data_IF_426638387872
#
_entry.id   IF_426638387872
#
_cell.length_a   1.000
_cell.length_b   1.000
_cell.length_c   1.000
_cell.angle_alpha   90.00
_cell.angle_beta   90.00
_cell.angle_gamma   90.00
#
_symmetry.space_group_name_H-M   'P 1'
#
loop_
_entity.id
_entity.type
_entity.pdbx_description
1 polymer ?
#
# COMPACT_ATOMS: atom_id res chain seq x y z
N UNK A 1 -18.46 -0.12 43.27
CA UNK A 1 -17.62 -1.21 42.73
C UNK A 1 -18.61 -1.37 41.70
N UNK A 2 -19.75 -2.00 41.68
CA UNK A 2 -20.64 -2.55 40.73
C UNK A 2 -20.85 -0.97 39.85
N UNK A 3 -21.61 0.27 40.49
CA UNK A 3 -21.68 1.41 39.27
C UNK A 3 -20.33 1.49 37.84
N UNK A 4 -18.93 1.01 38.57
CA UNK A 4 -17.80 1.04 37.86
C UNK A 4 -17.94 0.30 36.61
N UNK A 5 -18.32 -0.72 37.36
CA UNK A 5 -18.65 -2.28 36.40
C UNK A 5 -19.29 -1.85 35.56
N UNK A 6 -20.52 -1.34 35.87
CA UNK A 6 -21.32 -1.00 34.44
C UNK A 6 -21.21 -0.16 33.68
N UNK A 7 -20.36 1.06 34.30
CA UNK A 7 -20.14 2.33 33.31
C UNK A 7 -19.20 1.46 32.04
N UNK A 8 -18.13 0.91 32.78
CA UNK A 8 -17.32 0.39 31.83
C UNK A 8 -18.04 -1.17 31.05
N UNK A 9 -18.75 -1.80 31.28
CA UNK A 9 -19.64 -2.26 30.22
C UNK A 9 -20.53 -2.00 29.13
N UNK A 10 -21.51 -0.70 29.49
CA UNK A 10 -21.62 0.13 28.66
C UNK A 10 -21.09 0.99 28.00
N UNK A 11 -19.77 1.57 28.31
CA UNK A 11 -18.66 1.79 27.59
C UNK A 11 -18.21 1.02 26.49
N UNK A 12 -18.07 -0.34 26.69
CA UNK A 12 -17.30 -1.18 26.31
C UNK A 12 -18.36 -2.00 24.88
N UNK A 13 -19.52 -2.05 25.25
CA UNK A 13 -20.57 -2.20 24.30
C UNK A 13 -20.74 -1.13 23.10
N UNK A 14 -20.91 -0.13 23.42
CA UNK A 14 -20.85 1.18 22.70
C UNK A 14 -19.57 1.43 22.00
N UNK A 15 -18.56 0.91 22.19
CA UNK A 15 -17.60 0.98 21.50
C UNK A 15 -17.79 -0.52 20.65
N UNK A 16 -17.93 -1.55 20.72
CA UNK A 16 -18.34 -2.44 20.37
C UNK A 16 -19.01 -2.22 18.98
N UNK A 17 -20.11 -1.33 19.27
CA UNK A 17 -21.10 -1.03 17.89
C UNK A 17 -20.94 0.23 17.26
N UNK A 18 -19.96 1.05 17.65
CA UNK A 18 -19.04 1.78 16.78
C UNK A 18 -18.28 1.00 15.55
N UNK A 19 -17.66 0.23 16.11
CA UNK A 19 -16.03 -0.77 15.54
C UNK A 19 -17.25 -1.47 14.38
N UNK A 20 -18.61 -2.53 14.68
CA UNK A 20 -18.97 -2.89 13.95
C UNK A 20 -19.56 -2.22 13.07
N UNK A 21 -20.21 -1.11 12.82
CA UNK A 21 -20.96 -0.26 12.25
C UNK A 21 -19.84 0.53 11.21
N UNK A 22 -18.44 0.67 11.67
CA UNK A 22 -17.35 1.46 10.99
C UNK A 22 -17.10 -0.10 9.70
N UNK A 23 -16.65 -1.04 10.63
CA UNK A 23 -16.57 -2.20 9.54
C UNK A 23 -17.46 -2.37 8.71
N UNK A 24 -18.66 -2.31 8.81
CA UNK A 24 -19.79 -2.18 7.69
C UNK A 24 -19.90 -1.20 6.79
N UNK A 25 -19.50 0.00 7.32
CA UNK A 25 -19.15 0.94 6.08
C UNK A 25 -17.71 0.89 5.31
N UNK A 26 -16.89 0.57 5.89
CA UNK A 26 -15.66 0.41 5.31
C UNK A 26 -15.50 -0.47 3.90
N UNK A 27 -16.47 -1.87 4.33
CA UNK A 27 -16.66 -3.09 3.91
C UNK A 27 -17.26 -2.81 2.26
N UNK A 28 -18.87 -1.84 2.72
CA UNK A 28 -19.46 -1.10 1.84
C UNK A 28 -19.07 -0.55 1.13
N UNK A 29 -18.01 1.01 1.39
CA UNK A 29 -17.18 1.62 0.54
C UNK A 29 -16.16 0.50 -0.69
N UNK A 30 -15.69 -0.14 0.03
CA UNK A 30 -14.64 -0.73 -0.49
C UNK A 30 -15.60 -2.01 -2.18
N UNK A 31 -16.87 -2.85 -1.95
CA UNK A 31 -17.70 -3.37 -2.64
C UNK A 31 -18.16 -2.29 -3.44
N UNK A 32 -18.34 -0.68 -3.35
CA UNK A 32 -19.07 0.07 -4.31
C UNK A 32 -17.57 0.77 -4.93
N UNK A 33 -16.41 0.57 -4.44
CA UNK A 33 -15.48 1.35 -5.06
C UNK A 33 -14.98 -0.07 -6.33
N UNK A 34 -14.72 -1.32 -5.62
CA UNK A 34 -14.31 -2.54 -6.72
C UNK A 34 -15.69 -2.51 -7.78
N UNK A 35 -16.78 -2.11 -7.79
CA UNK A 35 -17.71 -2.43 -8.60
C UNK A 35 -17.70 -1.25 -9.42
N UNK A 36 -17.45 -0.09 -8.93
CA UNK A 36 -17.25 1.21 -9.62
C UNK A 36 -15.83 0.56 -10.98
N UNK A 37 -14.71 0.40 -10.04
CA UNK A 37 -13.47 0.11 -11.25
C UNK A 37 -14.28 -0.97 -11.74
N UNK A 38 -14.60 -2.43 -11.94
CA UNK A 38 -15.47 -2.76 -13.04
C UNK A 38 -16.06 -2.23 -14.25
N UNK A 39 -16.64 -1.01 -13.44
CA UNK A 39 -17.79 -0.60 -14.53
C UNK A 39 -16.46 0.32 -15.40
N UNK A 40 -15.53 1.04 -14.93
CA UNK A 40 -14.74 1.70 -15.53
C UNK A 40 -13.60 0.60 -16.55
N UNK A 41 -13.52 -0.61 -15.90
CA UNK A 41 -12.85 -1.45 -16.74
C UNK A 41 -13.39 -1.66 -17.84
N UNK A 42 -14.72 -2.30 -17.89
CA UNK A 42 -15.24 -2.63 -18.87
C UNK A 42 -15.81 -1.51 -19.97
N UNK A 43 -15.38 -0.01 -19.74
CA UNK A 43 -15.92 0.56 -20.32
C UNK A 43 -15.01 0.88 -21.19
N UNK A 44 -13.64 1.24 -20.50
CA UNK A 44 -12.48 1.58 -21.02
C UNK A 44 -11.92 0.50 -21.81
N UNK A 45 -11.66 -0.98 -21.53
CA UNK A 45 -11.24 -1.95 -21.86
C UNK A 45 -12.14 -2.82 -22.70
N UNK A 46 -12.80 -2.90 -23.33
CA UNK A 46 -13.43 -3.19 -24.49
C UNK A 46 -13.13 -4.26 -25.21
N UNK A 47 -12.01 -4.17 -25.61
CA UNK A 47 -11.08 -5.49 -26.10
C UNK A 47 -10.22 -6.07 -25.34
N UNK A 48 -10.09 -5.93 -23.95
CA UNK A 48 -9.55 -6.70 -22.44
C UNK A 48 -10.60 -8.26 -22.59
N UNK A 49 -9.88 -9.06 -22.66
CA UNK A 49 -10.82 -10.28 -21.97
C UNK A 49 -10.78 -10.01 -20.03
N UNK A 50 -11.71 -10.65 -20.08
CA UNK A 50 -11.61 -11.55 -18.16
C UNK A 50 -10.87 -12.20 -18.10
N UNK A 51 -10.21 -13.16 -19.18
CA UNK A 51 -9.60 -13.48 -19.02
C UNK A 51 -7.81 -13.55 -19.65
N UNK A 52 -7.66 -12.18 -19.87
CA UNK A 52 -6.62 -11.83 -20.24
C UNK A 52 -5.70 -12.25 -18.88
N UNK A 53 -4.20 -12.42 -19.30
CA UNK A 53 -3.48 -13.09 -17.83
C UNK A 53 -2.56 -11.42 -17.74
N UNK A 54 -2.70 -10.95 -18.03
CA UNK A 54 -2.21 -9.40 -17.46
C UNK A 54 -3.13 -8.87 -16.29
N UNK A 55 -4.02 -9.08 -16.21
CA UNK A 55 -5.00 -8.81 -15.36
C UNK A 55 -5.06 -9.63 -14.22
N UNK A 56 -4.84 -11.18 -14.15
CA UNK A 56 -4.86 -12.40 -13.29
C UNK A 56 -4.96 -11.49 -11.81
N UNK A 57 -5.69 -11.17 -11.20
CA UNK A 57 -5.79 -10.94 -9.59
C UNK A 57 -5.31 -12.27 -8.57
N UNK A 58 -4.56 -13.52 -8.85
CA UNK A 58 -3.85 -14.12 -8.21
C UNK A 58 -2.55 -14.08 -8.82
N UNK A 59 -2.31 -13.07 -9.25
CA UNK A 59 -0.71 -12.71 -9.81
C UNK A 59 -0.54 -11.60 -8.94
N UNK A 60 1.17 -11.27 -8.39
CA UNK A 60 1.58 -10.43 -7.38
C UNK A 60 2.93 -9.74 -7.93
N UNK A 61 4.02 -8.95 -7.94
CA UNK A 61 4.84 -8.23 -7.84
C UNK A 61 5.90 -9.32 -7.06
N UNK A 62 6.75 -9.95 -6.83
CA UNK A 62 7.36 -10.20 -5.74
C UNK A 62 9.14 -10.54 -6.21
N UNK A 63 10.20 -10.26 -5.96
CA UNK A 63 11.35 -10.18 -6.65
C UNK A 63 11.49 -9.93 -8.13
N UNK A 64 10.84 -8.64 -8.54
CA UNK A 64 10.87 -8.35 -9.58
C UNK A 64 9.70 -8.99 -10.53
N UNK A 65 9.55 -10.50 -10.46
CA UNK A 65 9.02 -11.34 -10.63
C UNK A 65 7.23 -11.15 -10.69
N UNK A 66 6.49 -11.60 -11.79
CA UNK A 66 4.65 -12.06 -11.67
C UNK A 66 4.85 -13.44 -11.38
N UNK A 67 3.97 -13.37 -9.50
CA UNK A 67 4.20 -14.75 -9.19
C UNK A 67 2.58 -14.69 -8.73
N UNK A 68 2.30 -15.81 -8.68
CA UNK A 68 1.16 -16.57 -7.76
C UNK A 68 0.80 -15.90 -6.41
N UNK A 69 0.33 -15.49 -5.80
CA UNK A 69 -0.08 -14.99 -3.78
C UNK A 69 0.43 -16.24 -3.46
N UNK A 70 -0.27 -17.78 -3.92
CA UNK A 70 0.18 -18.68 -3.03
C UNK A 70 1.82 -19.25 -3.17
N UNK A 71 1.86 -18.92 -4.58
CA UNK A 71 3.80 -19.35 -4.12
C UNK A 71 4.54 -18.32 -4.07
N UNK A 72 3.99 -16.94 -4.18
CA UNK A 72 4.74 -15.65 -2.80
C UNK A 72 4.45 -16.29 -1.57
N UNK A 73 3.62 -16.61 -0.86
CA UNK A 73 3.30 -17.18 0.34
C UNK A 73 4.12 -18.23 0.80
N UNK A 74 4.35 -18.73 -0.08
CA UNK A 74 5.65 -20.07 0.27
C UNK A 74 6.91 -19.79 0.18
N UNK A 75 7.07 -18.95 -1.17
CA UNK A 75 8.67 -18.12 -1.02
C UNK A 75 8.90 -17.36 0.11
N UNK A 76 8.14 -16.61 0.82
CA UNK A 76 8.19 -15.90 2.13
C UNK A 76 8.60 -16.51 3.23
N UNK A 77 7.55 -17.89 3.00
CA UNK A 77 7.99 -18.37 4.20
C UNK A 77 9.45 -19.09 4.50
N UNK A 78 9.40 -19.94 3.36
CA UNK A 78 11.43 -20.71 2.84
C UNK A 78 12.14 -19.67 2.67
N UNK A 79 11.91 -18.18 2.80
CA UNK A 79 13.23 -17.17 3.08
C UNK A 79 13.75 -16.84 4.34
N UNK A 80 12.09 -16.99 5.22
CA UNK A 80 12.04 -16.85 6.42
C UNK A 80 12.90 -17.92 7.33
N UNK A 81 12.79 -18.93 7.18
CA UNK A 81 13.11 -20.45 7.31
C UNK A 81 14.89 -19.85 6.86
N UNK A 82 15.19 -19.47 6.02
CA UNK A 82 16.47 -19.49 5.67
C UNK A 82 17.11 -18.55 6.40
N UNK A 83 16.94 -17.60 6.44
CA UNK A 83 17.20 -16.22 7.32
C UNK A 83 17.14 -15.88 8.91
N UNK A 84 16.10 -17.20 9.66
CA UNK A 84 15.97 -17.02 11.00
C UNK A 84 17.16 -18.17 11.73
N UNK A 85 18.34 -18.58 10.43
CA UNK A 85 19.03 -19.68 11.09
C UNK A 85 20.45 -19.76 11.63
N UNK A 86 20.55 -18.31 12.11
CA UNK A 86 21.71 -17.86 13.00
C UNK A 86 21.93 -17.33 14.51
N UNK A 87 21.15 -17.96 15.48
CA UNK A 87 21.07 -17.51 16.70
C UNK A 87 22.16 -17.80 17.41
N UNK A 88 23.57 -17.91 16.86
CA UNK A 88 24.83 -17.83 17.64
C UNK A 88 25.94 -17.75 16.80
N UNK A 89 26.08 -16.41 17.04
CA UNK A 89 27.51 -16.13 17.44
C UNK A 89 27.97 -14.14 17.65
N UNK A 90 27.70 -14.24 19.35
CA UNK A 90 27.77 -13.00 20.51
C UNK A 90 29.70 -12.79 19.46
N UNK A 91 29.76 -12.18 18.76
CA UNK A 91 30.76 -11.59 18.12
C UNK A 91 31.03 -10.53 19.19
N UNK A 92 31.80 -10.23 20.24
CA UNK A 92 31.87 -8.75 20.88
C UNK A 92 32.97 -8.27 20.21
N UNK A 93 32.94 -7.42 19.31
CA UNK A 93 33.29 -6.82 18.76
C UNK A 93 33.88 -5.61 19.77
N UNK A 94 34.69 -5.05 20.71
CA UNK A 94 35.68 -4.42 21.52
C UNK A 94 35.28 -2.71 20.91
N UNK A 95 34.37 -1.61 21.69
CA UNK A 95 34.32 -0.27 21.14
C UNK A 95 35.45 0.07 20.55
N UNK A 96 36.08 0.69 19.82
CA UNK A 96 37.13 1.62 19.06
C UNK A 96 36.60 3.35 19.03
N UNK A 97 37.40 3.88 19.90
CA UNK A 97 36.96 5.15 19.99
C UNK A 97 36.84 6.22 18.91
N UNK A 98 35.95 7.22 19.77
CA UNK A 98 35.44 8.36 18.70
C UNK A 98 37.09 9.25 18.45
N UNK A 99 37.08 9.85 16.78
CA UNK A 99 37.46 10.96 16.37
C UNK A 99 37.35 11.03 15.28
N UNK A 100 36.78 12.63 14.60
CA UNK A 100 36.74 13.19 13.68
C UNK A 100 37.39 12.88 12.09
N UNK A 101 36.02 13.15 10.52
CA UNK A 101 36.20 14.47 10.01
C UNK A 101 35.34 14.18 9.29
N UNK A 102 34.72 15.28 9.17
CA UNK A 102 34.00 15.83 8.09
C UNK A 102 35.01 15.23 6.75
N UNK A 103 34.27 14.96 5.37
CA UNK A 103 34.34 15.86 4.05
C UNK A 103 33.19 16.24 3.51
N UNK A 104 33.69 17.75 3.35
CA UNK A 104 32.60 18.87 2.62
C UNK A 104 32.70 17.92 1.05
N UNK A 105 32.00 18.05 0.12
CA UNK A 105 31.85 17.33 -0.87
C UNK A 105 30.43 17.35 -1.58
N UNK A 106 30.21 18.28 -1.85
CA UNK A 106 29.02 18.82 -3.22
C UNK A 106 29.03 18.26 -3.99
N UNK A 107 28.07 17.79 -4.78
CA UNK A 107 27.65 17.66 -6.14
C UNK A 107 26.34 17.42 -6.59
N UNK A 108 25.87 18.15 -7.84
CA UNK A 108 25.03 18.41 -8.78
C UNK A 108 23.21 18.33 -8.49
N UNK A 109 22.81 19.25 -8.05
CA UNK A 109 21.30 19.31 -8.46
C UNK A 109 21.25 19.55 -9.94
N UNK A 110 20.04 18.10 -10.60
CA UNK A 110 19.91 18.12 -11.85
C UNK A 110 18.74 18.82 -11.64
N UNK A 111 18.52 19.54 -12.84
CA UNK A 111 17.55 20.67 -13.49
C UNK A 111 15.95 19.42 -13.41
N UNK A 112 15.17 20.20 -12.73
CA UNK A 112 13.67 20.36 -13.54
C UNK A 112 13.37 21.69 -14.41
N UNK A 113 13.23 21.22 -15.60
CA UNK A 113 12.39 22.10 -16.14
C UNK A 113 11.25 21.98 -16.08
N UNK A 114 10.52 22.89 -15.19
CA UNK A 114 8.94 23.19 -14.98
C UNK A 114 8.31 23.75 -16.47
N UNK A 115 8.22 22.81 -17.12
CA UNK A 115 7.26 23.43 -18.65
C UNK A 115 5.87 22.92 -18.00
N UNK A 116 5.10 24.18 -18.04
CA UNK A 116 3.84 24.52 -17.27
C UNK A 116 3.47 25.12 -19.07
N UNK A 117 2.85 23.97 -19.94
CA UNK A 117 1.78 24.43 -20.87
C UNK A 117 0.60 24.81 -20.54
N UNK A 118 0.69 25.80 -20.37
CA UNK A 118 -1.25 26.57 -20.22
C UNK A 118 -1.79 26.47 -21.51
N UNK A 119 -2.59 25.54 -22.01
CA UNK A 119 -3.68 25.62 -22.60
C UNK A 119 -4.46 26.69 -22.59
N UNK A 120 -4.55 27.26 -23.70
CA UNK A 120 -5.60 28.22 -24.24
C UNK A 120 -6.89 27.73 -24.28
N UNK A 121 -8.35 27.99 -23.43
CA UNK A 121 -9.28 27.38 -23.92
C UNK A 121 -9.92 28.32 -24.91
N UNK A 122 -9.42 28.07 -25.78
CA UNK A 122 -10.54 29.03 -26.96
C UNK A 122 -11.75 29.48 -26.33
N UNK A 123 -12.28 30.40 -26.93
CA UNK A 123 -13.72 31.11 -26.42
C UNK A 123 -14.92 30.46 -27.57
N UNK A 124 -16.11 29.59 -27.43
CA UNK A 124 -16.58 28.77 -29.01
C UNK A 124 -18.10 29.85 -28.69
N UNK A 125 -18.80 30.81 -29.63
CA UNK A 125 -19.31 31.53 -29.41
C UNK A 125 -20.92 30.96 -29.24
N UNK A 126 -21.81 31.01 -28.58
CA UNK A 126 -22.83 30.26 -28.36
C UNK A 126 -23.98 30.97 -29.90
N UNK A 127 -23.93 30.41 -30.55
CA UNK A 127 -25.16 30.82 -31.64
C UNK A 127 -26.58 30.78 -31.64
N UNK A 128 -27.08 31.59 -31.38
CA UNK A 128 -28.79 32.03 -31.58
C UNK A 128 -29.44 30.86 -31.40
#
# INVERSE_FOLDING_TARGET
>A
MDEVVAAKEAAAEEAASEIFSLQQAVYSEHVNGFQKALRQADFLYREVSVSDCRFNMNLDVYDNRMLDVAEISRLRAEHEVATGGNEEAVVVASPVDVEGAVPDGEDGEGDADDGEEVAEEGNDEVAD
#
